data_IF_119923320470
#
_entry.id   IF_119923320470
#
_cell.length_a   1.000
_cell.length_b   1.000
_cell.length_c   1.000
_cell.angle_alpha   90.00
_cell.angle_beta   90.00
_cell.angle_gamma   90.00
#
_symmetry.space_group_name_H-M   'P 1'
#
loop_
_entity.id
_entity.type
_entity.pdbx_description
1 polymer ?
#
# COMPACT_ATOMS: atom_id res chain seq x y z
N UNK A 1 3.37 -13.02 -19.77
CA UNK A 1 3.07 -12.00 -20.26
C UNK A 1 3.99 -10.75 -19.89
N UNK A 2 3.11 -9.78 -20.85
CA UNK A 2 3.89 -8.12 -20.42
C UNK A 2 3.45 -7.45 -19.67
N UNK A 3 5.02 -7.07 -18.98
CA UNK A 3 4.37 -6.07 -17.92
C UNK A 3 3.00 -5.46 -18.03
N UNK A 4 1.82 -4.66 -17.25
CA UNK A 4 1.38 -3.70 -17.23
C UNK A 4 0.60 -3.86 -18.35
N UNK A 5 -0.20 -5.12 -18.91
CA UNK A 5 -0.52 -6.14 -19.39
C UNK A 5 -1.69 -7.18 -18.31
N UNK A 6 -3.14 -7.32 -18.64
CA UNK A 6 -4.16 -8.10 -17.74
C UNK A 6 -3.02 -9.63 -17.88
N UNK A 7 -3.35 -10.54 -17.32
CA UNK A 7 -2.63 -11.13 -17.01
C UNK A 7 -3.79 -12.46 -16.35
N UNK A 8 -3.41 -13.64 -15.95
CA UNK A 8 -4.26 -14.58 -15.95
C UNK A 8 -5.35 -14.04 -14.16
N UNK A 9 -3.82 -13.89 -13.25
CA UNK A 9 -3.94 -13.68 -12.15
C UNK A 9 -4.85 -12.43 -12.17
N UNK A 10 -4.54 -11.40 -12.69
CA UNK A 10 -5.56 -9.82 -13.02
C UNK A 10 -6.98 -9.73 -13.21
N UNK A 11 -6.77 -10.77 -14.41
CA UNK A 11 -8.28 -11.09 -14.39
C UNK A 11 -9.11 -11.90 -13.42
N UNK A 12 -8.66 -12.90 -12.88
CA UNK A 12 -8.93 -13.69 -11.20
C UNK A 12 -9.33 -12.49 -10.56
N UNK A 13 -8.67 -11.71 -10.42
CA UNK A 13 -8.34 -10.66 -9.40
C UNK A 13 -9.99 -9.96 -9.42
N UNK A 14 -10.18 -9.43 -10.51
CA UNK A 14 -11.41 -9.01 -11.12
C UNK A 14 -12.99 -9.66 -10.62
N UNK A 15 -12.60 -10.87 -11.64
CA UNK A 15 -13.44 -12.12 -10.97
C UNK A 15 -13.63 -12.25 -9.35
N UNK A 16 -12.87 -11.98 -8.67
CA UNK A 16 -12.89 -12.30 -7.08
C UNK A 16 -13.36 -10.54 -6.76
N UNK A 17 -12.99 -9.85 -7.19
CA UNK A 17 -13.80 -8.54 -6.61
C UNK A 17 -15.36 -8.54 -6.70
N UNK A 18 -15.88 -8.79 -7.65
CA UNK A 18 -16.95 -9.56 -8.46
C UNK A 18 -17.58 -10.17 -7.23
N UNK A 19 -17.22 -11.24 -7.21
CA UNK A 19 -17.98 -12.50 -6.31
C UNK A 19 -18.04 -11.73 -4.68
N UNK A 20 -16.78 -10.72 -4.27
CA UNK A 20 -17.15 -10.23 -3.20
C UNK A 20 -17.97 -9.38 -3.38
N UNK A 21 -18.06 -8.48 -4.35
CA UNK A 21 -19.07 -7.49 -3.74
C UNK A 21 -20.74 -8.12 -4.12
N UNK A 22 -20.72 -9.30 -4.93
CA UNK A 22 -22.37 -9.84 -4.69
C UNK A 22 -22.31 -11.03 -3.78
N UNK A 23 -21.49 -11.01 -2.70
CA UNK A 23 -21.44 -11.65 -1.41
C UNK A 23 -21.47 -13.24 -1.84
N UNK A 24 -21.00 -13.72 -2.97
CA UNK A 24 -20.52 -14.89 -3.65
C UNK A 24 -19.43 -15.50 -2.84
N UNK A 25 -19.25 -15.52 -1.30
CA UNK A 25 -18.62 -15.88 -0.21
C UNK A 25 -17.65 -17.26 -0.85
N UNK A 26 -18.20 -18.47 -1.54
CA UNK A 26 -17.41 -19.55 -1.76
C UNK A 26 -17.11 -19.84 -3.13
N UNK A 27 -17.76 -18.64 -4.39
CA UNK A 27 -17.03 -18.58 -5.45
C UNK A 27 -15.77 -17.55 -4.94
N UNK A 28 -15.77 -16.42 -4.15
CA UNK A 28 -14.89 -15.87 -4.14
C UNK A 28 -13.61 -16.40 -3.22
N UNK A 29 -13.93 -17.39 -2.33
CA UNK A 29 -12.97 -18.31 -1.63
C UNK A 29 -12.00 -19.27 -2.76
N UNK A 30 -12.67 -20.21 -3.73
CA UNK A 30 -12.43 -20.59 -4.94
C UNK A 30 -11.33 -19.79 -5.42
N UNK A 31 -12.06 -18.83 -6.24
CA UNK A 31 -10.89 -18.17 -6.98
C UNK A 31 -9.61 -17.40 -6.46
N UNK A 32 -10.14 -17.11 -5.06
CA UNK A 32 -8.74 -16.92 -4.62
C UNK A 32 -7.52 -18.11 -4.43
N UNK A 33 -8.14 -19.20 -3.45
CA UNK A 33 -7.45 -19.92 -3.98
C UNK A 33 -6.56 -20.54 -5.39
N UNK A 34 -7.30 -20.31 -6.10
CA UNK A 34 -6.76 -20.40 -7.79
C UNK A 34 -5.34 -19.16 -7.87
N UNK A 35 -5.72 -17.80 -7.52
CA UNK A 35 -4.98 -17.18 -7.50
C UNK A 35 -3.50 -17.37 -6.42
N UNK A 36 -3.58 -18.12 -5.23
CA UNK A 36 -2.42 -18.42 -5.10
C UNK A 36 -1.53 -19.81 -5.12
N UNK A 37 -2.91 -20.90 -6.19
CA UNK A 37 -2.46 -21.77 -6.89
C UNK A 37 -1.60 -21.55 -7.55
N UNK A 38 -1.98 -19.89 -8.43
CA UNK A 38 -0.59 -19.84 -9.71
C UNK A 38 0.68 -20.11 -9.32
N UNK A 39 1.11 -19.37 -7.72
CA UNK A 39 2.48 -19.67 -7.31
C UNK A 39 3.24 -18.93 -7.70
N UNK A 40 3.03 -17.64 -8.46
CA UNK A 40 3.46 -16.55 -8.78
C UNK A 40 3.67 -15.31 -8.42
N UNK A 41 2.36 -14.87 -7.22
CA UNK A 41 2.52 -13.64 -6.38
C UNK A 41 3.07 -14.16 -4.99
N UNK A 42 3.32 -13.05 -4.21
CA UNK A 42 3.96 -13.43 -3.33
C UNK A 42 3.92 -11.92 -2.46
N UNK A 43 3.92 -11.79 -1.33
CA UNK A 43 4.23 -10.54 -0.57
C UNK A 43 5.36 -9.99 -0.47
N UNK A 44 5.64 -8.47 -1.06
CA UNK A 44 6.65 -7.87 -0.48
C UNK A 44 7.16 -7.49 0.64
N UNK A 45 8.53 -7.99 0.95
CA UNK A 45 8.89 -8.00 2.69
C UNK A 45 9.05 -6.57 3.14
N UNK A 46 9.49 -5.80 2.11
CA UNK A 46 9.18 -4.43 2.87
C UNK A 46 8.61 -3.63 1.99
N UNK A 47 7.25 -3.02 3.09
CA UNK A 47 6.06 -2.05 2.83
C UNK A 47 6.71 -0.90 2.00
N UNK A 48 7.57 -0.55 2.00
CA UNK A 48 7.69 0.92 1.43
C UNK A 48 8.43 0.87 0.43
N UNK A 49 8.77 -0.31 -0.18
CA UNK A 49 9.50 -0.68 -1.30
C UNK A 49 8.29 -1.00 -2.48
N UNK A 50 7.23 -1.37 -2.23
CA UNK A 50 6.35 -1.97 -2.97
C UNK A 50 5.66 -0.94 -3.79
N UNK A 51 5.50 0.46 -3.56
CA UNK A 51 5.27 1.58 -4.51
C UNK A 51 6.20 2.05 -5.51
N UNK A 52 7.64 1.98 -4.84
CA UNK A 52 8.85 2.81 -5.32
C UNK A 52 9.14 2.32 -6.88
N UNK A 53 9.11 3.66 -7.63
CA UNK A 53 9.47 3.09 -9.34
C UNK A 53 10.72 2.28 -9.19
N UNK A 54 12.01 2.41 -8.17
CA UNK A 54 12.64 1.17 -8.24
C UNK A 54 12.32 -0.39 -8.17
N UNK A 55 11.45 -0.71 -7.33
CA UNK A 55 10.80 -2.17 -7.41
C UNK A 55 9.39 -1.91 -7.91
N UNK A 56 9.43 -1.21 -9.64
CA UNK A 56 8.38 -1.82 -10.56
C UNK A 56 8.48 -3.03 -10.86
N UNK A 57 7.50 -3.70 -10.83
CA UNK A 57 7.21 -5.43 -11.52
C UNK A 57 7.99 -6.52 -10.47
N UNK A 58 7.38 -5.72 -9.28
CA UNK A 58 7.33 -7.07 -7.89
C UNK A 58 6.67 -7.94 -7.82
N UNK A 59 6.63 -9.12 -7.02
CA UNK A 59 5.83 -9.50 -7.48
C UNK A 59 4.15 -9.80 -6.39
N UNK A 60 3.93 -8.69 -5.47
CA UNK A 60 3.08 -8.39 -5.45
C UNK A 60 1.86 -7.47 -6.41
N UNK A 61 2.64 -7.22 -7.16
CA UNK A 61 1.55 -6.43 -8.04
C UNK A 61 1.32 -7.29 -9.31
N UNK A 62 -0.35 -7.05 -8.89
CA UNK A 62 -1.08 -7.79 -10.14
C UNK A 62 -1.30 -7.25 -11.40
N UNK A 63 -1.76 -6.01 -11.22
CA UNK A 63 -2.20 -4.69 -12.39
C UNK A 63 -1.30 -3.86 -12.13
N UNK A 64 -1.05 -3.01 -12.71
CA UNK A 64 -1.16 -1.48 -12.77
C UNK A 64 -0.97 -0.57 -13.75
N UNK A 65 -1.04 0.87 -14.04
CA UNK A 65 -1.08 1.69 -15.24
C UNK A 65 0.32 1.99 -14.83
N UNK A 66 0.97 1.42 -15.85
CA UNK A 66 2.46 2.34 -16.42
C UNK A 66 2.55 3.89 -16.16
N UNK A 67 3.81 4.59 -15.78
CA UNK A 67 4.22 5.42 -16.25
C UNK A 67 5.63 5.56 -16.05
N UNK A 68 5.88 6.47 -16.88
CA UNK A 68 7.48 7.25 -17.18
C UNK A 68 7.55 8.60 -16.69
N UNK A 69 8.63 8.95 -15.89
CA UNK A 69 8.63 10.53 -15.57
C UNK A 69 8.98 11.93 -16.74
N UNK A 70 8.02 11.39 -17.36
CA UNK A 70 8.05 12.10 -18.90
C UNK A 70 6.88 12.78 -19.21
N UNK A 71 6.50 14.32 -19.56
CA UNK A 71 5.63 14.75 -20.09
C UNK A 71 4.64 13.76 -21.07
N UNK A 72 3.60 13.74 -20.68
CA UNK A 72 2.39 13.07 -21.20
C UNK A 72 2.53 11.38 -21.03
N UNK A 73 3.57 10.71 -20.45
CA UNK A 73 3.61 9.74 -20.31
C UNK A 73 3.52 9.29 -18.49
N UNK A 74 3.85 10.49 -17.85
CA UNK A 74 4.04 10.17 -15.98
C UNK A 74 2.60 10.27 -15.44
N UNK A 75 2.35 11.01 -14.20
CA UNK A 75 1.74 11.09 -13.58
C UNK A 75 1.89 12.09 -12.61
N UNK A 76 1.06 12.78 -11.85
CA UNK A 76 0.99 13.68 -10.89
C UNK A 76 1.27 13.25 -9.62
N UNK A 77 1.17 12.09 -8.86
CA UNK A 77 0.92 11.65 -8.26
C UNK A 77 1.35 12.46 -6.68
N UNK A 78 2.68 12.72 -6.78
CA UNK A 78 3.43 13.73 -5.66
C UNK A 78 3.26 14.76 -5.67
N UNK A 79 3.14 15.11 -7.01
CA UNK A 79 3.04 16.74 -7.24
C UNK A 79 1.72 17.73 -6.53
N UNK A 80 0.63 16.73 -6.31
CA UNK A 80 -0.61 16.73 -6.02
C UNK A 80 -0.33 17.11 -4.47
N UNK A 81 0.46 16.09 -3.65
CA UNK A 81 0.77 15.94 -2.05
C UNK A 81 2.12 17.34 -1.55
N UNK A 82 2.90 17.10 -2.40
CA UNK A 82 4.17 17.74 -2.28
C UNK A 82 3.85 19.75 -1.83
N UNK A 83 4.31 19.95 -0.79
CA UNK A 83 4.42 21.63 -0.92
C UNK A 83 5.71 22.24 -2.24
N UNK A 84 4.83 23.24 -2.54
CA UNK A 84 5.83 23.65 -2.98
C UNK A 84 7.09 24.63 -3.06
N UNK A 85 7.97 24.30 -1.80
CA UNK A 85 8.90 24.17 -1.03
C UNK A 85 9.67 22.73 -1.01
N UNK A 86 9.24 21.81 -1.14
CA UNK A 86 9.81 20.37 -0.92
C UNK A 86 10.53 20.18 -1.29
N UNK A 87 11.55 19.82 -0.90
CA UNK A 87 13.66 19.26 -1.58
C UNK A 87 12.92 18.18 -1.25
N UNK A 88 13.31 17.40 -3.01
CA UNK A 88 13.78 15.98 -2.96
C UNK A 88 14.82 15.47 -2.35
N UNK A 89 14.62 14.54 -1.55
CA UNK A 89 15.48 13.75 -1.00
C UNK A 89 16.54 12.95 -2.21
N UNK A 90 16.24 12.94 -3.17
CA UNK A 90 17.48 12.35 -4.08
C UNK A 90 17.85 14.03 -5.28
N UNK A 91 18.04 14.98 -4.72
CA UNK A 91 18.13 16.29 -5.28
C UNK A 91 17.94 16.21 -6.74
N UNK A 92 17.09 16.09 -6.85
CA UNK A 92 16.26 16.34 -8.63
C UNK A 92 15.02 17.37 -8.34
N UNK A 93 14.50 18.17 -8.85
CA UNK A 93 13.55 19.17 -9.22
C UNK A 93 12.09 18.42 -9.29
N UNK A 94 11.73 18.63 -8.09
CA UNK A 94 10.13 18.16 -8.31
C UNK A 94 9.48 19.69 -7.62
N UNK A 95 8.09 19.68 -8.50
CA UNK A 95 6.98 20.80 -7.92
C UNK A 95 6.00 20.18 -7.43
N UNK A 96 5.47 20.57 -6.46
CA UNK A 96 4.17 20.23 -5.94
C UNK A 96 3.00 21.53 -5.59
N UNK A 97 1.59 21.29 -5.94
CA UNK A 97 0.54 22.21 -5.50
C UNK A 97 -0.31 22.01 -4.10
N UNK A 98 0.54 21.50 -2.92
CA UNK A 98 -0.21 21.78 -1.98
C UNK A 98 -1.26 21.05 -1.74
N UNK A 99 -1.70 19.75 -2.54
CA UNK A 99 -3.65 19.67 -2.90
C UNK A 99 -3.67 18.96 -1.46
N UNK A 100 -3.22 17.15 -1.42
CA UNK A 100 -3.59 16.56 -0.62
C UNK A 100 -2.73 16.65 0.86
N UNK A 101 -3.71 16.23 2.10
CA UNK A 101 -3.15 15.51 3.23
C UNK A 101 -3.74 14.49 4.06
N UNK A 102 -3.35 14.09 4.61
CA UNK A 102 -3.44 13.14 5.60
C UNK A 102 -4.22 13.32 7.20
N UNK A 103 -5.02 13.57 7.02
CA UNK A 103 -6.04 14.33 8.57
C UNK A 103 -5.01 13.57 9.75
N UNK A 104 -4.67 14.47 10.52
CA UNK A 104 -3.87 13.84 11.88
C UNK A 104 -5.20 12.63 12.46
N UNK A 105 -5.89 12.69 12.34
CA UNK A 105 -6.66 12.00 12.97
C UNK A 105 -6.86 10.57 12.76
N UNK A 106 -6.25 10.52 11.23
CA UNK A 106 -6.16 9.22 10.60
C UNK A 106 -4.44 8.42 10.82
N UNK A 107 -3.83 10.31 10.81
CA UNK A 107 -2.40 10.10 10.63
C UNK A 107 -1.83 9.20 12.06
N UNK A 108 -2.75 9.18 13.32
CA UNK A 108 -2.79 9.08 14.73
C UNK A 108 -3.22 7.74 14.82
N UNK A 109 -3.66 7.03 14.04
CA UNK A 109 -4.25 5.90 13.98
C UNK A 109 -3.27 5.08 14.19
N UNK A 110 -2.41 5.27 13.50
CA UNK A 110 -0.86 4.19 12.84
C UNK A 110 0.27 4.31 14.13
N UNK A 111 0.20 2.83 14.72
CA UNK A 111 1.28 2.51 15.45
C UNK A 111 2.25 3.18 15.37
N UNK A 112 3.05 3.47 16.00
CA UNK A 112 4.71 4.09 15.69
C UNK A 112 5.84 3.43 15.24
N UNK A 113 5.63 2.04 15.00
CA UNK A 113 6.33 1.06 14.80
C UNK A 113 5.85 0.68 13.33
N UNK A 114 4.12 0.90 13.15
CA UNK A 114 4.08 0.46 11.85
C UNK A 114 4.91 1.06 10.76
N UNK A 115 5.10 0.81 9.92
CA UNK A 115 6.48 0.90 8.79
C UNK A 115 4.93 1.61 7.52
N UNK A 116 4.04 1.41 7.47
CA UNK A 116 2.97 2.43 6.54
C UNK A 116 2.84 3.72 7.13
N UNK A 117 2.93 3.98 8.21
CA UNK A 117 3.23 5.74 9.04
C UNK A 117 4.35 5.72 8.25
N UNK A 118 5.68 5.67 8.12
CA UNK A 118 6.60 6.29 7.30
C UNK A 118 6.42 6.77 5.57
N UNK A 119 5.71 6.34 5.28
CA UNK A 119 4.51 6.46 4.02
C UNK A 119 4.02 7.90 4.22
N UNK A 120 3.77 8.12 5.41
CA UNK A 120 2.90 9.41 5.89
C UNK A 120 3.85 10.67 6.75
N UNK A 121 4.22 11.39 5.29
CA UNK A 121 5.51 12.26 6.07
C UNK A 121 4.86 13.78 7.62
N UNK A 122 5.37 13.46 8.57
CA UNK A 122 4.59 14.61 9.26
C UNK A 122 5.39 15.76 9.33
N UNK A 123 7.09 15.78 8.57
CA UNK A 123 7.45 16.95 8.53
C UNK A 123 8.40 16.49 6.95
N UNK A 124 8.99 17.49 6.64
CA UNK A 124 10.21 17.51 5.73
C UNK A 124 10.98 18.84 5.69
N UNK A 125 11.89 18.62 4.37
CA UNK A 125 12.71 19.48 4.43
C UNK A 125 12.20 20.39 3.19
N UNK A 126 12.79 21.47 3.40
CA UNK A 126 12.54 22.62 2.43
C UNK A 126 13.72 23.02 1.35
N UNK A 127 13.35 23.53 0.04
CA UNK A 127 14.19 24.11 -0.48
C UNK A 127 15.12 24.97 -0.10
N UNK A 128 14.72 25.75 1.11
CA UNK A 128 15.87 26.57 1.96
C UNK A 128 16.55 25.89 2.79
N UNK A 129 16.83 24.68 3.35
CA UNK A 129 17.73 23.14 3.76
C UNK A 129 16.67 23.05 5.16
N UNK A 130 15.87 23.91 5.50
CA UNK A 130 15.08 23.66 6.62
C UNK A 130 13.78 22.59 7.24
N UNK A 131 13.74 22.04 8.17
CA UNK A 131 12.72 21.16 8.44
C UNK A 131 11.66 22.11 8.80
N UNK A 132 10.71 21.72 7.93
CA UNK A 132 8.79 21.97 8.43
C UNK A 132 8.54 21.44 9.02
N UNK A 133 7.66 21.34 10.35
CA UNK A 133 6.96 20.63 10.80
C UNK A 133 5.41 21.10 10.49
N UNK A 134 4.72 20.01 10.10
CA UNK A 134 3.53 20.69 9.35
C UNK A 134 2.54 20.27 10.49
N UNK A 135 2.66 20.02 11.39
CA UNK A 135 1.61 19.85 12.76
C UNK A 135 1.89 21.22 13.53
N UNK A 136 3.21 21.45 13.87
CA UNK A 136 3.86 22.40 14.07
C UNK A 136 3.04 24.15 13.43
N UNK A 137 3.35 23.81 12.32
CA UNK A 137 2.87 24.80 11.64
C UNK A 137 1.49 25.13 11.03
N UNK A 138 0.70 24.34 11.91
CA UNK A 138 -0.58 24.59 11.36
C UNK A 138 -1.39 23.37 10.08
N UNK A 139 -0.50 23.09 9.35
CA UNK A 139 -1.31 22.40 8.58
C UNK A 139 -2.54 21.45 8.40
N UNK A 140 -3.04 20.86 8.33
CA UNK A 140 -4.31 20.01 8.18
C UNK A 140 -4.48 18.77 8.47
N UNK A 141 -2.78 18.22 7.91
CA UNK A 141 -2.32 17.13 7.85
C UNK A 141 -1.08 16.16 7.29
N UNK A 142 -0.33 14.85 7.58
CA UNK A 142 0.58 14.82 6.76
C UNK A 142 0.62 14.83 5.45
N UNK A 143 1.79 14.76 4.62
CA UNK A 143 2.06 14.10 3.43
C UNK A 143 1.80 12.47 3.01
N UNK A 144 0.65 12.37 2.55
CA UNK A 144 0.51 11.22 2.03
C UNK A 144 1.47 10.30 1.12
N UNK A 145 2.64 10.49 1.45
CA UNK A 145 3.51 9.80 -0.20
C UNK A 145 3.91 8.64 -0.17
N UNK A 146 2.50 7.49 -0.06
CA UNK A 146 2.60 5.99 -0.42
C UNK A 146 3.75 5.53 -1.87
N UNK A 147 3.94 6.44 -2.51
CA UNK A 147 4.30 6.03 -3.85
C UNK A 147 5.97 6.30 -3.51
N UNK A 148 6.19 7.19 -2.76
CA UNK A 148 7.52 8.21 -2.30
C UNK A 148 7.86 8.94 -3.74
N UNK A 149 9.01 9.44 -3.65
CA UNK A 149 9.19 10.24 -4.58
C UNK A 149 10.18 9.46 -5.70
N UNK A 150 9.89 9.41 -7.50
CA UNK A 150 10.62 8.82 -8.41
C UNK A 150 12.48 9.77 -8.30
N UNK A 151 13.04 8.87 -7.86
CA UNK A 151 14.76 9.66 -8.38
C UNK A 151 14.82 10.33 -9.78
N UNK A 152 14.17 9.30 -11.00
CA UNK A 152 14.04 10.21 -12.13
C UNK A 152 13.10 11.42 -12.50
N UNK A 153 11.94 11.51 -11.19
CA UNK A 153 11.03 12.72 -11.30
C UNK A 153 11.68 13.77 -11.83
N UNK A 154 10.77 14.50 -12.34
CA UNK A 154 11.20 16.42 -13.20
C UNK A 154 9.94 17.07 -13.17
N UNK A 155 9.81 18.28 -12.11
CA UNK A 155 8.90 19.16 -12.64
C UNK A 155 7.80 18.03 -11.86
N UNK A 156 6.71 18.01 -12.12
CA UNK A 156 5.65 17.51 -11.44
C UNK A 156 4.91 16.22 -11.93
N UNK A 157 6.24 15.65 -12.85
CA UNK A 157 5.77 14.43 -13.64
C UNK A 157 6.66 13.33 -12.69
N UNK A 158 5.26 12.08 -12.27
CA UNK A 158 6.12 11.15 -11.46
C UNK A 158 6.26 9.56 -12.40
N UNK A 159 7.13 8.77 -12.15
CA UNK A 159 7.02 7.38 -13.38
C UNK A 159 6.45 6.83 -12.46
N UNK A 160 6.60 6.58 -11.36
CA UNK A 160 5.88 5.76 -10.29
C UNK A 160 4.51 4.75 -11.01
N UNK A 161 4.45 3.66 -10.94
CA UNK A 161 3.57 3.16 -12.09
C UNK A 161 2.50 3.06 -10.80
N UNK A 162 0.61 3.39 -11.40
CA UNK A 162 -0.24 3.23 -10.37
C UNK A 162 -1.01 1.80 -10.51
N UNK A 163 -0.64 1.69 -9.07
CA UNK A 163 -0.58 0.25 -8.79
C UNK A 163 -2.56 0.06 -8.54
N UNK A 164 -3.00 -0.62 -9.52
CA UNK A 164 -4.62 -1.02 -9.77
C UNK A 164 -4.93 -2.21 -8.19
N UNK A 165 -4.12 -3.48 -8.68
CA UNK A 165 -4.44 -4.83 -8.17
C UNK A 165 -3.52 -5.08 -7.55
N UNK A 166 -3.13 -5.43 -6.31
CA UNK A 166 -1.97 -6.13 -5.33
C UNK A 166 -2.63 -7.57 -4.68
N UNK A 167 -1.42 -8.46 -4.48
CA UNK A 167 -1.64 -9.76 -4.23
C UNK A 167 -2.27 -10.01 -2.45
N UNK A 168 -1.54 -9.11 -1.96
CA UNK A 168 -2.58 -8.32 -0.29
C UNK A 168 -3.86 -8.20 -0.51
N UNK A 169 -4.51 -7.81 -1.29
CA UNK A 169 -6.00 -7.68 -1.34
C UNK A 169 -6.45 -9.44 -1.37
N UNK A 170 -6.21 -10.09 -2.36
CA UNK A 170 -6.47 -11.17 -2.61
C UNK A 170 -6.80 -12.12 -0.86
N UNK A 171 -5.66 -11.89 -0.64
CA UNK A 171 -5.82 -12.71 1.11
C UNK A 171 -6.42 -12.39 1.49
N UNK A 172 -6.70 -10.71 1.76
CA UNK A 172 -7.65 -10.33 2.72
C UNK A 172 -9.08 -10.55 2.05
N UNK A 173 -9.45 -10.41 0.95
CA UNK A 173 -10.74 -10.84 0.55
C UNK A 173 -10.91 -12.62 0.63
N UNK A 174 -9.44 -13.39 0.65
CA UNK A 174 -9.76 -15.36 1.34
C UNK A 174 -10.40 -15.00 2.91
N UNK A 175 -9.59 -13.80 3.91
CA UNK A 175 -9.77 -14.34 5.07
C UNK A 175 -11.42 -13.54 4.94
N UNK A 176 -11.72 -12.57 4.77
CA UNK A 176 -13.60 -12.29 4.93
C UNK A 176 -14.17 -12.93 4.10
N UNK A 177 -14.27 -13.61 3.06
CA UNK A 177 -14.76 -15.34 2.88
C UNK A 177 -14.82 -16.05 3.47
N UNK A 178 -13.62 -16.58 3.89
CA UNK A 178 -13.63 -17.66 5.18
C UNK A 178 -14.53 -17.38 6.18
N UNK A 179 -14.34 -16.19 6.96
CA UNK A 179 -15.47 -15.87 7.82
C UNK A 179 -16.49 -15.53 7.75
N UNK A 180 -16.88 -15.04 6.54
CA UNK A 180 -18.50 -15.09 6.46
C UNK A 180 -18.84 -16.47 6.42
N UNK A 181 -17.83 -17.65 5.41
CA UNK A 181 -18.83 -18.97 4.95
C UNK A 181 -18.84 -19.54 6.46
N UNK A 182 -17.99 -19.41 7.37
CA UNK A 182 -17.30 -20.74 8.69
C UNK A 182 -17.95 -19.87 10.03
N UNK A 183 -18.27 -18.41 10.48
CA UNK A 183 -17.86 -17.69 11.46
C UNK A 183 -16.41 -17.96 11.56
N UNK A 184 -16.21 -17.03 12.64
CA UNK A 184 -14.58 -16.56 13.33
C UNK A 184 -13.54 -17.98 13.14
N UNK A 185 -12.46 -17.92 12.31
CA UNK A 185 -11.80 -18.76 12.31
C UNK A 185 -10.23 -18.62 12.46
N UNK A 186 -9.32 -19.80 12.74
CA UNK A 186 -7.86 -19.64 12.53
C UNK A 186 -7.48 -19.02 11.12
N UNK A 187 -7.98 -20.21 10.30
CA UNK A 187 -7.47 -19.67 8.40
C UNK A 187 -7.47 -17.92 8.51
N UNK A 188 -9.09 -17.33 8.81
CA UNK A 188 -9.24 -15.69 8.28
C UNK A 188 -7.73 -14.95 8.95
N UNK A 189 -7.81 -15.27 10.99
CA UNK A 189 -6.81 -14.23 11.29
C UNK A 189 -5.47 -14.87 11.16
N UNK A 190 -5.55 -16.08 10.98
CA UNK A 190 -3.65 -16.01 10.21
C UNK A 190 -3.20 -15.21 8.86
N UNK A 191 -3.74 -15.14 7.82
CA UNK A 191 -3.99 -14.65 6.45
C UNK A 191 -3.46 -13.02 6.73
N UNK A 192 -5.01 -12.19 7.95
CA UNK A 192 -4.71 -10.83 8.54
C UNK A 192 -3.01 -10.92 9.19
N UNK A 193 -3.11 -11.71 9.70
CA UNK A 193 -1.80 -11.43 10.39
C UNK A 193 -0.65 -11.41 9.80
N UNK A 194 -0.76 -12.45 8.96
CA UNK A 194 0.44 -12.16 7.58
C UNK A 194 0.47 -10.72 7.45
N UNK A 195 -0.70 -10.33 6.77
CA UNK A 195 -0.41 -8.90 6.32
C UNK A 195 -0.31 -7.73 6.80
N UNK A 196 -0.45 -8.12 8.46
CA UNK A 196 0.26 -7.03 9.85
C UNK A 196 1.55 -7.05 10.38
N UNK A 197 2.27 -8.60 10.38
CA UNK A 197 3.27 -8.95 10.54
C UNK A 197 4.31 -8.07 9.41
N UNK A 198 3.58 -8.25 8.25
CA UNK A 198 4.40 -7.17 6.92
C UNK A 198 4.36 -6.05 7.15
N UNK A 199 3.02 -5.31 7.38
CA UNK A 199 2.82 -3.52 8.22
C UNK A 199 4.42 -3.46 8.91
N UNK A 200 4.94 -4.36 10.17
CA UNK A 200 5.52 -4.45 11.29
C UNK A 200 7.06 -4.73 11.11
N UNK A 201 7.33 -5.35 9.76
CA UNK A 201 8.42 -5.60 9.48
C UNK A 201 9.10 -6.69 9.13
N UNK A 202 7.99 -7.88 8.83
CA UNK A 202 7.93 -9.18 8.48
C UNK A 202 8.92 -9.47 7.88
N UNK A 203 9.88 -10.47 8.38
CA UNK A 203 11.14 -10.80 7.88
C UNK A 203 12.65 -9.98 8.18
N UNK A 204 12.16 -8.82 9.10
CA UNK A 204 13.12 -8.03 9.54
C UNK A 204 13.75 -8.17 10.91
N UNK A 205 14.22 -7.87 11.25
CA UNK A 205 15.15 -7.69 12.86
C UNK A 205 14.07 -6.98 13.78
N UNK A 206 13.10 -6.54 13.49
CA UNK A 206 12.39 -5.59 14.07
C UNK A 206 11.49 -6.25 15.50
N UNK A 207 11.43 -6.45 16.07
CA UNK A 207 10.94 -6.85 17.50
C UNK A 207 9.31 -7.21 17.27
N UNK A 208 9.42 -9.04 17.31
CA UNK A 208 7.35 -9.19 17.07
C UNK A 208 6.87 -8.36 18.36
N UNK A 209 5.81 -7.83 17.44
CA UNK A 209 4.69 -7.30 18.25
C UNK A 209 3.51 -8.38 18.29
N UNK A 210 3.49 -8.84 19.44
CA UNK A 210 2.53 -9.49 19.98
C UNK A 210 1.04 -8.92 18.95
N UNK A 211 1.00 -10.02 17.69
CA UNK A 211 0.13 -9.86 17.26
C UNK A 211 -0.98 -10.83 16.99
N UNK A 212 -2.01 -11.13 18.38
CA UNK A 212 -2.90 -12.55 18.32
C UNK A 212 -1.97 -13.48 18.07
N UNK A 213 -1.09 -13.90 19.16
CA UNK A 213 -0.52 -15.50 19.30
C UNK A 213 -1.47 -15.87 19.71
N UNK A 214 -2.99 -15.61 20.17
CA UNK A 214 -3.65 -16.19 21.30
C UNK A 214 -4.97 -17.21 20.03
N UNK A 215 -5.31 -18.12 20.63
CA UNK A 215 -6.90 -18.40 20.16
C UNK A 215 -7.92 -17.61 19.41
N UNK A 216 -8.72 -17.41 18.94
CA UNK A 216 -9.67 -16.53 18.34
C UNK A 216 -10.51 -16.67 19.60
N UNK A 217 -10.88 -15.80 19.94
CA UNK A 217 -11.70 -15.25 21.05
C UNK A 217 -12.50 -14.42 20.72
N UNK A 218 -13.13 -13.90 19.53
CA UNK A 218 -14.10 -13.44 19.02
C UNK A 218 -14.11 -11.93 19.02
N UNK A 219 -12.83 -11.30 19.60
CA UNK A 219 -12.65 -9.56 20.16
C UNK A 219 -12.13 -9.68 18.61
N UNK A 220 -11.45 -10.63 18.04
CA UNK A 220 -10.30 -9.55 17.28
C UNK A 220 -11.30 -8.77 15.65
N UNK A 221 -12.70 -9.59 15.57
CA UNK A 221 -13.09 -8.56 14.17
C UNK A 221 -13.67 -7.26 14.39
N UNK A 222 -13.83 -7.29 15.77
CA UNK A 222 -14.04 -5.78 16.46
C UNK A 222 -13.28 -4.35 15.95
N UNK A 223 -11.79 -5.17 16.34
CA UNK A 223 -10.99 -3.61 16.26
C UNK A 223 -10.37 -3.89 15.12
N UNK A 224 -10.63 -4.62 13.98
CA UNK A 224 -10.14 -4.42 13.05
C UNK A 224 -10.56 -3.02 11.80
#
# INVERSE_FOLDING_TARGET
AEYGRITKGAALHYLLKYYMHEKQWQNALETANEIIGLNYYELEKDYVSIFSAQNEGNKELMFVVRAEPLADYGNHTYANILPGDYASPYGNIVEGWSGHRMPWEFYDTFDENDRRRALAQAEYTSKSGATVDLRASGDVGALPLKYGIDPEATGTWAGNDKVLDRYAEVLLFKAEALNELNGPNQGSVDLINDIRKRAFGFGTSLPAIPVFEESFDGEFVDNV
#
